data_IF_066579783595
#
_entry.id   IF_066579783595
#
_cell.length_a   1.000
_cell.length_b   1.000
_cell.length_c   1.000
_cell.angle_alpha   90.00
_cell.angle_beta   90.00
_cell.angle_gamma   90.00
#
_symmetry.space_group_name_H-M   'P 1'
#
loop_
_entity.id
_entity.type
_entity.pdbx_description
1 polymer ?
#
# COMPACT_ATOMS: atom_id res chain seq x y z
N UNK A 1 -15.32 -4.38 18.15
CA UNK A 1 -15.92 -4.53 17.77
C UNK A 1 -14.89 -4.90 16.17
N UNK A 2 -14.82 -6.84 15.68
CA UNK A 2 -13.43 -7.02 14.87
C UNK A 2 -13.35 -5.97 13.72
N UNK A 3 -12.52 -5.50 13.30
CA UNK A 3 -12.08 -4.27 11.87
C UNK A 3 -12.13 -5.28 10.87
N UNK A 4 -11.40 -6.37 11.08
CA UNK A 4 -11.78 -7.62 9.90
C UNK A 4 -12.68 -7.78 9.50
N UNK A 5 -13.52 -7.55 8.26
CA UNK A 5 -14.49 -7.43 7.14
C UNK A 5 -14.26 -8.84 7.32
N UNK A 6 -14.94 -9.81 7.55
CA UNK A 6 -15.09 -10.85 6.94
C UNK A 6 -15.76 -10.59 5.47
N UNK A 7 -14.70 -11.03 4.51
CA UNK A 7 -14.93 -11.22 3.39
C UNK A 7 -16.00 -12.46 2.89
N UNK A 8 -17.28 -11.55 3.14
CA UNK A 8 -18.54 -12.43 2.84
C UNK A 8 -18.90 -12.45 0.79
N UNK A 9 -18.04 -13.86 0.41
CA UNK A 9 -18.11 -13.87 -1.02
C UNK A 9 -19.93 -14.31 -1.48
N UNK A 10 -20.46 -14.71 -0.21
CA UNK A 10 -21.31 -15.68 -0.60
C UNK A 10 -21.69 -17.39 -1.16
N UNK A 11 -20.66 -17.61 -1.84
CA UNK A 11 -20.29 -18.64 -2.25
C UNK A 11 -19.04 -19.32 -2.59
N UNK A 12 -18.31 -20.42 -2.12
CA UNK A 12 -17.43 -20.69 -2.57
C UNK A 12 -16.31 -20.75 -3.73
N UNK A 13 -16.69 -20.41 -4.64
CA UNK A 13 -16.18 -20.34 -6.18
C UNK A 13 -15.98 -19.10 -6.16
N UNK A 14 -16.47 -18.07 -5.70
CA UNK A 14 -16.37 -16.70 -5.99
C UNK A 14 -15.33 -16.73 -4.51
N UNK A 15 -15.04 -17.16 -3.77
CA UNK A 15 -13.90 -17.08 -2.24
C UNK A 15 -12.60 -17.60 -3.59
N UNK A 16 -12.42 -18.94 -4.27
CA UNK A 16 -11.70 -19.57 -4.44
C UNK A 16 -11.12 -18.29 -5.70
N UNK A 17 -12.37 -18.00 -6.60
CA UNK A 17 -11.40 -16.91 -7.89
C UNK A 17 -10.59 -16.08 -7.08
N UNK A 18 -11.39 -15.14 -5.80
CA UNK A 18 -11.07 -14.05 -5.36
C UNK A 18 -9.13 -14.00 -4.41
N UNK A 19 -9.06 -15.70 -4.20
CA UNK A 19 -8.04 -16.05 -3.55
C UNK A 19 -7.26 -16.52 -4.87
N UNK A 20 -7.33 -17.08 -5.68
CA UNK A 20 -6.61 -17.09 -7.07
C UNK A 20 -5.89 -15.42 -7.07
N UNK A 21 -6.58 -14.87 -7.39
CA UNK A 21 -6.32 -13.29 -8.23
C UNK A 21 -5.28 -12.65 -7.16
N UNK A 22 -5.99 -12.51 -5.84
CA UNK A 22 -5.42 -12.10 -4.69
C UNK A 22 -4.03 -12.77 -4.49
N UNK A 23 -3.78 -13.89 -4.97
CA UNK A 23 -2.26 -14.35 -4.72
C UNK A 23 -1.42 -14.17 -5.47
N UNK A 24 -1.79 -13.98 -7.23
CA UNK A 24 -1.04 -14.08 -8.48
C UNK A 24 -1.02 -11.83 -8.65
N UNK A 25 -1.81 -10.93 -7.91
CA UNK A 25 -1.87 -9.60 -8.46
C UNK A 25 -3.19 -9.50 -9.09
N UNK A 26 -2.24 -9.82 -10.42
CA UNK A 26 -3.17 -9.91 -12.24
C UNK A 26 -3.59 -11.44 -12.36
N UNK A 27 -4.54 -11.73 -13.10
CA UNK A 27 -4.59 -12.79 -13.28
C UNK A 27 -5.49 -12.51 -15.00
N UNK A 28 -5.18 -13.98 -15.78
CA UNK A 28 -6.26 -13.71 -17.10
C UNK A 28 -7.26 -14.98 -17.03
N UNK A 29 -8.68 -14.79 -17.58
CA UNK A 29 -9.49 -15.63 -17.26
C UNK A 29 -8.94 -16.87 -17.45
N UNK A 30 -7.95 -17.21 -18.75
CA UNK A 30 -7.54 -18.33 -18.95
C UNK A 30 -6.76 -19.02 -17.70
N UNK A 31 -5.84 -18.09 -16.77
CA UNK A 31 -5.38 -18.81 -15.58
C UNK A 31 -6.56 -19.31 -15.05
N UNK A 32 -7.92 -18.83 -14.37
CA UNK A 32 -8.67 -19.01 -13.75
C UNK A 32 -9.09 -20.51 -14.05
N UNK A 33 -9.17 -20.51 -15.68
CA UNK A 33 -10.16 -21.86 -16.52
C UNK A 33 -8.94 -22.83 -16.19
N UNK A 34 -7.52 -22.86 -16.10
CA UNK A 34 -6.95 -23.86 -16.07
C UNK A 34 -6.39 -24.08 -14.36
N UNK A 35 -6.63 -23.53 -13.72
CA UNK A 35 -5.84 -23.75 -12.53
C UNK A 35 -6.99 -23.55 -11.66
N UNK A 36 -8.46 -23.00 -11.66
CA UNK A 36 -9.43 -23.34 -10.92
C UNK A 36 -10.21 -24.75 -10.78
N UNK A 37 -10.40 -25.27 -9.74
CA UNK A 37 -11.59 -26.51 -10.13
C UNK A 37 -12.99 -25.81 -9.95
N UNK A 38 -13.27 -24.62 -11.14
CA UNK A 38 -14.82 -24.08 -10.88
C UNK A 38 -15.05 -24.73 -12.00
N UNK A 39 -16.49 -24.33 -12.43
CA UNK A 39 -16.87 -24.53 -13.88
C UNK A 39 -16.48 -23.58 -14.61
N UNK A 40 -16.18 -23.23 -15.69
CA UNK A 40 -15.38 -22.50 -16.71
C UNK A 40 -16.70 -21.77 -17.24
N UNK A 41 -17.94 -22.31 -17.44
CA UNK A 41 -19.17 -21.19 -17.48
C UNK A 41 -19.41 -20.62 -16.70
N UNK A 42 -19.25 -20.77 -15.47
CA UNK A 42 -19.86 -20.31 -14.16
C UNK A 42 -18.62 -19.26 -13.69
N UNK A 43 -17.08 -19.23 -14.32
CA UNK A 43 -16.12 -18.39 -14.21
C UNK A 43 -16.48 -16.63 -14.06
N UNK A 44 -16.70 -16.66 -15.42
CA UNK A 44 -17.15 -15.50 -15.37
C UNK A 44 -18.68 -14.80 -15.46
N UNK A 45 -19.57 -15.40 -14.82
CA UNK A 45 -20.24 -14.83 -13.61
C UNK A 45 -20.03 -14.58 -12.22
N UNK A 46 -19.41 -15.61 -11.81
CA UNK A 46 -18.69 -15.07 -10.45
C UNK A 46 -17.44 -14.09 -10.40
N UNK A 47 -16.53 -13.79 -11.36
CA UNK A 47 -16.25 -12.56 -11.64
C UNK A 47 -16.40 -11.39 -12.09
N UNK A 48 -17.95 -11.56 -12.75
CA UNK A 48 -18.90 -10.25 -12.88
C UNK A 48 -19.60 -10.09 -11.78
N UNK A 49 -20.11 -10.81 -10.28
CA UNK A 49 -20.66 -10.63 -9.28
C UNK A 49 -19.22 -10.29 -8.87
N UNK A 50 -17.92 -10.60 -8.18
CA UNK A 50 -17.17 -10.27 -7.68
C UNK A 50 -16.57 -8.83 -8.23
N UNK A 51 -16.60 -8.31 -9.55
CA UNK A 51 -16.82 -6.80 -9.95
C UNK A 51 -17.62 -5.95 -9.44
N UNK A 52 -19.34 -6.43 -9.61
CA UNK A 52 -20.22 -5.39 -9.11
C UNK A 52 -19.89 -5.37 -7.82
N UNK A 53 -19.55 -5.74 -6.70
CA UNK A 53 -19.43 -5.95 -5.69
C UNK A 53 -18.50 -5.33 -4.92
N UNK A 54 -17.24 -5.11 -6.28
CA UNK A 54 -16.51 -4.14 -5.55
C UNK A 54 -14.78 -4.85 -5.15
N UNK A 55 -14.67 -6.43 -5.25
CA UNK A 55 -13.74 -6.90 -4.88
C UNK A 55 -12.89 -6.86 -6.28
N UNK A 56 -13.04 -7.07 -7.28
CA UNK A 56 -12.37 -7.43 -8.46
C UNK A 56 -12.49 -6.27 -9.52
N UNK A 57 -11.42 -5.55 -9.87
CA UNK A 57 -11.11 -5.06 -11.56
C UNK A 57 -11.33 -5.72 -12.53
N UNK A 58 -11.59 -6.18 -13.84
CA UNK A 58 -11.32 -6.04 -15.34
C UNK A 58 -11.22 -5.27 -15.93
N UNK A 59 -9.68 -5.52 -16.89
CA UNK A 59 -9.53 -4.50 -17.87
C UNK A 59 -9.18 -5.51 -19.10
N UNK A 60 -10.05 -5.68 -20.38
CA UNK A 60 -9.61 -6.55 -20.75
C UNK A 60 -9.74 -8.28 -20.96
N UNK A 61 -8.73 -9.04 -20.88
CA UNK A 61 -8.96 -10.14 -20.13
C UNK A 61 -7.87 -9.86 -18.62
N UNK A 62 -7.44 -9.29 -18.01
CA UNK A 62 -6.47 -9.29 -16.72
C UNK A 62 -7.92 -8.59 -15.72
N UNK A 63 -7.53 -9.44 -14.32
CA UNK A 63 -8.21 -9.51 -13.53
C UNK A 63 -7.48 -8.90 -12.36
N UNK A 64 -8.19 -8.30 -11.44
CA UNK A 64 -6.85 -7.52 -10.67
C UNK A 64 -7.99 -7.53 -9.23
N UNK A 65 -7.61 -7.75 -7.91
CA UNK A 65 -8.01 -6.80 -6.86
C UNK A 65 -8.20 -5.46 -6.83
N UNK A 66 -9.53 -4.82 -5.97
CA UNK A 66 -9.32 -3.61 -6.13
C UNK A 66 -9.91 -4.00 -4.89
N UNK A 67 -9.53 -2.37 -4.20
CA UNK A 67 -9.98 -1.83 -3.18
C UNK A 67 -10.90 -0.45 -4.07
N UNK A 68 -12.16 -0.45 -3.62
CA UNK A 68 -12.87 0.58 -3.75
C UNK A 68 -12.98 1.74 -2.98
N UNK A 69 -11.73 2.29 -2.86
CA UNK A 69 -11.11 3.11 -1.71
C UNK A 69 -11.06 4.58 -2.66
N UNK A 70 -11.79 4.90 -3.62
CA UNK A 70 -11.71 6.00 -4.01
C UNK A 70 -11.30 6.57 -5.33
N UNK A 71 -11.40 7.78 -6.18
CA UNK A 71 -11.32 8.29 -7.45
C UNK A 71 -9.75 9.11 -7.23
N UNK A 72 -9.48 8.48 -8.58
CA UNK A 72 -8.27 9.54 -8.69
C UNK A 72 -8.17 10.80 -8.71
N UNK A 73 -7.40 11.39 -7.34
CA UNK A 73 -7.23 13.20 -7.36
C UNK A 73 -5.99 13.94 -8.04
N UNK A 74 -6.55 14.83 -9.08
CA UNK A 74 -5.59 15.59 -9.56
C UNK A 74 -5.48 17.34 -8.62
N UNK A 75 -3.87 16.98 -8.67
CA UNK A 75 -3.09 18.28 -8.22
C UNK A 75 -2.50 18.85 -8.91
N UNK A 76 -2.04 20.15 -8.64
CA UNK A 76 -1.37 21.15 -9.27
C UNK A 76 -0.72 21.98 -7.80
N UNK A 77 0.58 22.00 -8.50
CA UNK A 77 1.89 22.80 -7.39
C UNK A 77 2.47 23.43 -8.68
N UNK A 78 2.31 24.56 -8.97
CA UNK A 78 3.20 25.09 -9.91
C UNK A 78 2.67 25.19 -11.37
N UNK A 79 4.27 24.87 -11.73
CA UNK A 79 4.20 23.91 -13.31
C UNK A 79 4.20 21.85 -13.42
N UNK A 80 4.11 21.68 -11.12
CA UNK A 80 3.77 20.16 -11.55
C UNK A 80 2.56 19.95 -11.56
N UNK A 81 1.95 19.14 -12.20
CA UNK A 81 0.68 18.37 -11.92
C UNK A 81 0.60 16.90 -11.99
N UNK A 82 0.18 16.12 -10.77
CA UNK A 82 0.54 15.03 -10.93
C UNK A 82 -0.98 14.63 -9.82
N UNK A 83 -1.58 13.13 -10.14
CA UNK A 83 -2.38 12.24 -9.76
C UNK A 83 -2.02 11.28 -8.57
N UNK A 84 -3.20 11.61 -7.08
CA UNK A 84 -3.13 10.77 -6.05
C UNK A 84 -3.92 9.63 -6.64
N UNK A 85 -3.93 8.50 -6.68
CA UNK A 85 -4.43 7.40 -6.80
C UNK A 85 -4.68 6.10 -6.34
N UNK A 86 -5.61 4.88 -5.91
CA UNK A 86 -5.05 3.46 -5.59
C UNK A 86 -4.07 2.87 -6.37
N UNK A 87 -3.31 2.05 -6.05
CA UNK A 87 -2.28 1.51 -6.97
C UNK A 87 -2.72 0.46 -7.69
N UNK A 88 -2.86 0.20 -9.11
CA UNK A 88 -2.58 -0.81 -9.62
C UNK A 88 -1.44 -1.90 -9.31
N UNK A 89 -1.93 -3.47 -9.83
CA UNK A 89 -0.99 -4.17 -10.67
C UNK A 89 0.06 -3.75 -11.11
N UNK A 90 -0.09 -3.19 -12.16
CA UNK A 90 0.45 -2.75 -13.54
C UNK A 90 2.01 -1.64 -13.12
N UNK A 91 1.39 -0.56 -11.95
CA UNK A 91 2.14 0.45 -11.23
C UNK A 91 3.41 -0.47 -10.18
N UNK A 92 3.55 -1.93 -10.13
CA UNK A 92 4.89 -2.69 -9.62
C UNK A 92 6.06 -2.23 -9.74
N UNK A 93 6.28 -2.28 -10.88
CA UNK A 93 7.92 -2.15 -11.68
C UNK A 93 7.92 -0.50 -11.17
N UNK A 94 7.21 0.21 -11.58
CA UNK A 94 7.30 1.99 -11.03
C UNK A 94 7.79 2.20 -9.78
N UNK A 95 6.65 1.68 -8.77
CA UNK A 95 7.11 1.81 -7.44
C UNK A 95 7.84 1.12 -7.08
N UNK A 96 8.67 0.16 -7.18
CA UNK A 96 9.68 -0.72 -6.47
C UNK A 96 10.79 0.36 -7.19
N UNK A 97 10.83 1.18 -8.32
CA UNK A 97 11.98 1.71 -9.03
C UNK A 97 11.86 3.04 -8.17
N UNK A 98 10.39 3.75 -7.77
CA UNK A 98 10.71 4.87 -7.16
C UNK A 98 11.17 4.44 -5.56
N UNK A 99 10.52 3.58 -4.74
CA UNK A 99 10.77 3.17 -3.81
C UNK A 99 12.33 3.08 -3.23
N UNK A 100 13.15 2.60 -4.44
CA UNK A 100 14.75 1.81 -4.34
C UNK A 100 15.51 3.30 -4.47
N UNK A 101 14.92 4.33 -5.67
CA UNK A 101 15.54 5.22 -5.82
C UNK A 101 15.57 6.53 -4.04
N UNK A 102 14.36 6.17 -3.10
CA UNK A 102 14.66 6.75 -2.11
C UNK A 102 14.93 6.24 -1.32
N UNK A 103 15.02 5.19 -1.26
CA UNK A 103 15.89 4.24 -0.56
C UNK A 103 17.73 4.20 -0.63
N UNK A 104 17.99 4.52 -1.61
CA UNK A 104 19.58 4.89 -2.45
C UNK A 104 20.20 6.06 -1.07
N UNK A 105 19.16 6.79 -1.18
CA UNK A 105 19.66 7.92 -0.02
C UNK A 105 20.33 7.28 1.45
N UNK A 106 20.33 5.93 1.71
CA UNK A 106 20.46 5.17 3.23
C UNK A 106 19.68 6.20 4.41
N UNK A 107 18.61 6.83 4.17
CA UNK A 107 17.44 7.26 4.80
C UNK A 107 16.29 6.96 5.62
N UNK A 108 15.99 5.62 4.52
CA UNK A 108 14.69 4.99 4.45
C UNK A 108 14.35 3.45 4.68
N UNK A 109 15.35 3.29 5.20
CA UNK A 109 15.38 1.49 5.51
C UNK A 109 14.17 1.02 6.00
N UNK A 110 12.84 1.55 6.54
CA UNK A 110 11.83 0.19 6.24
C UNK A 110 11.16 0.42 4.84
N UNK A 111 11.57 1.75 3.44
CA UNK A 111 10.91 1.44 2.28
C UNK A 111 11.48 0.66 1.82
N UNK A 112 12.58 0.35 2.02
CA UNK A 112 14.18 -0.83 1.40
C UNK A 112 13.03 -2.00 1.00
N UNK A 113 12.90 -2.55 2.23
CA UNK A 113 12.29 -3.60 3.04
C UNK A 113 10.96 -3.76 2.43
N UNK A 114 10.07 -2.42 2.27
CA UNK A 114 9.28 -2.81 1.29
C UNK A 114 8.87 -3.09 0.29
N UNK A 115 10.18 -2.35 -0.57
CA UNK A 115 10.48 -2.83 -2.11
C UNK A 115 10.86 -4.69 -2.04
N UNK A 116 11.71 -4.63 -0.79
CA UNK A 116 12.16 -6.06 -1.28
C UNK A 116 10.86 -6.92 -1.05
N UNK A 117 10.03 -7.15 0.07
CA UNK A 117 8.82 -7.71 0.16
C UNK A 117 8.38 -7.58 -1.20
N UNK A 118 7.49 -6.93 -1.90
CA UNK A 118 6.66 -6.60 -3.14
C UNK A 118 7.04 -6.99 -4.46
N UNK A 119 8.65 -7.03 -4.33
CA UNK A 119 9.38 -7.61 -5.55
C UNK A 119 9.07 -9.05 -5.22
N UNK A 120 9.62 -9.72 -4.26
CA UNK A 120 9.56 -10.96 -4.32
C UNK A 120 8.17 -11.48 -4.51
N UNK A 121 7.57 -10.83 -3.96
CA UNK A 121 6.02 -11.29 -3.90
C UNK A 121 5.20 -11.44 -5.52
N UNK A 122 5.48 -10.44 -6.30
CA UNK A 122 5.08 -9.42 -7.38
C UNK A 122 3.60 -9.57 -7.65
N UNK A 123 3.18 -9.17 -5.91
CA UNK A 123 2.20 -8.89 -5.71
C UNK A 123 1.78 -7.25 -5.14
N UNK A 124 0.93 -6.45 -5.25
CA UNK A 124 0.90 -4.98 -4.88
C UNK A 124 0.23 -4.92 -3.24
N UNK A 125 -0.92 -5.51 -3.78
CA UNK A 125 -2.16 -5.25 -2.85
C UNK A 125 -2.53 -6.81 -2.14
N UNK A 126 -2.95 -6.40 -0.89
CA UNK A 126 -3.33 -7.73 -0.31
C UNK A 126 -4.61 -7.85 0.92
N UNK A 127 -5.06 -8.31 0.62
CA UNK A 127 -6.41 -7.77 1.37
C UNK A 127 -7.40 -9.58 1.69
N UNK A 128 -6.51 -9.90 2.76
CA UNK A 128 -7.08 -11.43 3.47
C UNK A 128 -7.19 -11.88 4.42
N UNK A 129 -7.95 -12.54 5.04
CA UNK A 129 -7.37 -12.66 6.39
C UNK A 129 -6.88 -12.77 7.69
N UNK A 130 -5.60 -12.62 7.16
CA UNK A 130 -3.90 -13.03 7.74
C UNK A 130 -3.94 -11.19 7.43
N UNK A 131 -3.79 -10.58 5.98
CA UNK A 131 -3.02 -9.48 5.93
C UNK A 131 -4.04 -8.66 5.16
N UNK A 132 -3.43 -7.30 5.54
CA UNK A 132 -4.06 -6.08 4.81
C UNK A 132 -2.85 -4.90 4.32
N UNK A 133 -2.73 -5.01 3.38
CA UNK A 133 -1.60 -4.16 2.07
C UNK A 133 -2.35 -3.32 1.32
N UNK A 134 -1.80 -1.62 1.62
CA UNK A 134 -2.42 -1.26 0.25
C UNK A 134 -1.49 -0.20 -0.35
N UNK A 135 -1.06 0.30 -1.31
CA UNK A 135 -0.41 1.66 -2.07
C UNK A 135 -1.30 2.23 -2.54
N UNK A 136 -1.32 3.24 -2.16
CA UNK A 136 -1.50 4.90 -3.18
C UNK A 136 -0.12 5.29 -3.60
N UNK A 137 -0.48 5.91 -4.62
CA UNK A 137 0.63 6.34 -5.62
C UNK A 137 0.15 7.59 -6.24
N UNK A 138 1.56 8.29 -6.29
CA UNK A 138 1.37 9.93 -6.57
C UNK A 138 2.48 9.43 -7.94
N UNK A 139 1.56 10.19 -9.25
CA UNK A 139 2.07 9.90 -10.77
C UNK A 139 2.33 11.19 -11.28
N UNK A 140 2.91 11.51 -12.14
CA UNK A 140 3.45 12.75 -12.68
C UNK A 140 3.57 12.05 -14.71
N UNK A 141 2.01 12.02 -14.96
CA UNK A 141 2.41 11.35 -16.47
C UNK A 141 2.19 10.14 -16.30
N UNK A 142 2.93 8.95 -16.74
CA UNK A 142 2.77 7.73 -16.09
C UNK A 142 4.26 7.21 -15.29
N UNK A 143 4.46 8.10 -15.12
CA UNK A 143 5.64 7.67 -13.97
C UNK A 143 5.20 7.87 -12.34
N UNK A 144 5.70 7.18 -11.66
CA UNK A 144 5.54 7.18 -10.29
C UNK A 144 6.46 7.94 -9.68
N UNK A 145 6.08 8.82 -9.15
CA UNK A 145 7.15 9.79 -8.27
C UNK A 145 7.00 9.97 -6.71
N UNK A 146 6.20 9.05 -6.19
CA UNK A 146 6.05 8.92 -4.54
C UNK A 146 4.65 8.04 -4.43
N UNK A 147 4.89 7.84 -3.05
CA UNK A 147 3.79 6.47 -2.83
C UNK A 147 3.55 6.67 -1.14
N UNK A 148 2.57 6.25 -0.75
CA UNK A 148 2.32 5.57 0.73
C UNK A 148 1.32 4.08 0.61
N UNK A 149 2.08 3.42 1.48
CA UNK A 149 2.25 2.10 1.94
C UNK A 149 1.44 2.43 3.37
N UNK A 150 -0.22 1.86 3.61
CA UNK A 150 -0.66 0.82 4.83
C UNK A 150 -0.52 -0.61 4.91
N UNK A 151 0.20 -0.96 5.78
CA UNK A 151 -0.18 -2.64 6.42
C UNK A 151 -0.14 -2.58 7.69
N UNK A 152 -1.54 -3.41 7.56
CA UNK A 152 -2.18 -4.45 9.18
C UNK A 152 -1.14 -5.13 9.81
N UNK A 153 -1.09 -5.41 10.78
CA UNK A 153 -0.86 -6.32 11.73
C UNK A 153 -1.78 -7.83 11.70
N UNK A 154 -0.95 -8.63 11.49
CA UNK A 154 -1.23 -10.67 10.92
C UNK A 154 -1.76 -10.74 12.67
N UNK A 155 -1.47 -10.06 13.24
CA UNK A 155 -1.84 -10.40 14.91
C UNK A 155 -3.32 -9.68 15.30
N UNK A 156 -3.96 -10.61 15.74
CA UNK A 156 -5.98 -10.16 16.47
C UNK A 156 -5.34 -9.07 17.52
N UNK A 157 -4.34 -8.87 18.41
CA UNK A 157 -4.35 -7.78 19.66
C UNK A 157 -3.85 -6.85 18.74
N UNK A 158 -3.29 -7.06 17.82
CA UNK A 158 -2.87 -5.11 16.65
C UNK A 158 -3.41 -4.85 15.76
N UNK A 159 -4.67 -5.34 15.32
CA UNK A 159 -5.63 -5.38 14.23
C UNK A 159 -6.22 -3.60 14.84
N UNK A 160 -6.24 -3.24 15.48
CA UNK A 160 -6.49 -1.62 15.53
C UNK A 160 -5.56 -0.73 15.21
N UNK A 161 -3.99 -1.33 14.60
CA UNK A 161 -2.80 -0.55 14.34
C UNK A 161 -2.66 -1.11 13.15
N UNK A 162 -2.02 0.15 12.37
CA UNK A 162 -1.08 -0.12 11.07
C UNK A 162 0.29 0.50 10.94
N UNK A 163 0.76 0.03 10.34
CA UNK A 163 2.44 0.83 9.95
C UNK A 163 2.07 0.80 8.71
N UNK A 164 2.52 2.67 8.36
CA UNK A 164 2.37 3.36 7.14
C UNK A 164 3.99 3.73 6.89
N UNK A 165 4.25 3.31 5.61
CA UNK A 165 5.46 4.24 4.76
C UNK A 165 5.27 5.59 3.73
N UNK A 166 5.61 6.67 3.67
CA UNK A 166 5.07 7.60 2.53
C UNK A 166 6.79 7.69 2.54
N UNK A 167 7.02 7.96 0.99
CA UNK A 167 7.68 8.65 0.71
C UNK A 167 7.99 9.83 -1.07
N UNK A 168 8.59 10.49 -1.71
CA UNK A 168 8.60 11.11 -2.63
C UNK A 168 9.88 11.19 -3.43
N UNK A 169 10.06 11.10 -4.94
CA UNK A 169 11.72 11.32 -5.03
C UNK A 169 11.86 12.63 -5.23
N UNK A 170 13.23 12.58 -5.06
CA UNK A 170 14.19 13.86 -4.77
C UNK A 170 13.78 15.00 -5.54
N UNK A 171 13.35 14.89 -7.33
CA UNK A 171 12.94 16.27 -7.77
C UNK A 171 11.36 16.39 -7.71
N UNK A 172 10.82 15.92 -7.31
CA UNK A 172 9.35 16.01 -6.78
C UNK A 172 8.80 16.67 -5.63
N UNK A 173 10.13 16.78 -4.46
CA UNK A 173 10.29 17.17 -3.34
C UNK A 173 9.62 18.21 -3.08
N UNK A 174 8.94 18.86 -1.93
CA UNK A 174 8.22 20.45 -1.42
C UNK A 174 6.84 20.96 -2.75
N UNK A 175 6.28 19.82 -3.64
CA UNK A 175 5.16 20.13 -4.23
C UNK A 175 4.07 19.72 -3.94
N UNK A 176 4.10 19.32 -2.14
CA UNK A 176 2.68 18.96 -1.66
C UNK A 176 2.60 17.09 -1.65
N UNK A 177 2.84 16.89 -2.42
CA UNK A 177 2.90 15.57 -2.54
C UNK A 177 3.10 14.34 -1.55
N UNK A 178 3.75 14.53 -1.08
CA UNK A 178 4.18 13.31 0.12
C UNK A 178 2.72 13.99 1.41
N UNK A 179 2.02 15.10 1.33
CA UNK A 179 1.05 15.79 2.27
C UNK A 179 0.29 15.05 1.67
N UNK A 180 -0.45 14.72 0.72
CA UNK A 180 -1.15 14.09 0.16
C UNK A 180 -1.37 12.98 -0.03
N UNK A 181 -0.31 11.95 0.01
CA UNK A 181 -0.39 11.02 -0.17
C UNK A 181 -0.28 10.43 1.35
N UNK A 182 0.10 11.43 2.27
CA UNK A 182 0.12 11.03 3.58
C UNK A 182 -1.27 11.28 4.19
N UNK A 183 -2.42 12.13 4.07
CA UNK A 183 -3.62 12.28 4.45
C UNK A 183 -4.29 10.91 3.35
N UNK A 184 -4.25 10.69 2.70
CA UNK A 184 -4.97 9.99 1.41
C UNK A 184 -4.67 8.14 2.47
N UNK A 185 -2.81 7.92 2.94
CA UNK A 185 -2.70 6.71 3.60
C UNK A 185 -3.98 6.78 5.03
N UNK A 186 -4.13 8.01 5.55
CA UNK A 186 -4.64 8.23 6.77
C UNK A 186 -5.70 7.99 6.72
N UNK A 187 -6.80 8.68 5.93
CA UNK A 187 -7.85 8.71 5.54
C UNK A 187 -8.61 7.05 5.06
N UNK A 188 -7.45 6.57 4.46
CA UNK A 188 -7.69 4.85 4.21
C UNK A 188 -8.12 4.13 5.73
N UNK A 189 -6.84 4.32 6.07
CA UNK A 189 -6.72 3.76 7.63
C UNK A 189 -7.57 3.78 8.56
N UNK A 190 -8.23 5.30 8.43
CA UNK A 190 -9.33 5.55 8.97
C UNK A 190 -10.73 5.10 8.69
N UNK A 191 -10.87 4.75 7.56
CA UNK A 191 -12.49 4.08 6.97
C UNK A 191 -12.24 2.27 7.55
N UNK A 192 -10.74 2.03 7.21
CA UNK A 192 -10.84 0.68 7.69
C UNK A 192 -11.00 0.84 9.12
N UNK A 193 -11.13 1.45 9.72
CA UNK A 193 -11.21 1.23 11.48
C UNK A 193 -9.91 0.82 12.28
N UNK A 194 -8.91 1.53 11.60
CA UNK A 194 -7.74 1.60 12.06
C UNK A 194 -7.60 2.81 13.10
N UNK A 195 -6.65 2.67 14.52
CA UNK A 195 -7.26 3.45 15.63
C UNK A 195 -5.79 4.43 15.64
N UNK A 196 -4.88 3.96 15.10
CA UNK A 196 -2.68 3.82 15.70
C UNK A 196 -2.68 3.40 14.71
N UNK A 197 -1.80 4.67 13.60
CA UNK A 197 -1.06 4.29 13.05
C UNK A 197 0.42 4.79 13.28
N UNK A 198 1.65 3.94 12.61
CA UNK A 198 3.05 4.09 13.13
C UNK A 198 3.68 4.14 12.23
N UNK A 199 5.07 4.38 12.53
CA UNK A 199 6.23 4.39 11.48
C UNK A 199 7.68 4.74 12.14
N UNK A 200 8.24 3.97 11.79
CA UNK A 200 9.90 3.63 12.07
C UNK A 200 10.94 4.27 10.99
N UNK A 201 11.16 5.57 11.75
CA UNK A 201 12.29 6.44 11.25
C UNK A 201 13.79 6.46 11.79
N UNK A 202 15.16 6.02 11.06
CA UNK A 202 16.03 6.36 11.08
C UNK A 202 16.18 8.25 11.48
N UNK A 203 16.73 8.08 13.24
CA UNK A 203 17.16 9.91 13.76
C UNK A 203 18.02 10.35 12.80
N UNK A 204 18.38 9.86 12.02
CA UNK A 204 19.39 10.91 11.31
C UNK A 204 18.54 11.40 10.19
N UNK A 205 17.29 10.76 9.91
CA UNK A 205 16.28 11.66 9.18
C UNK A 205 15.20 12.39 9.61
N UNK A 206 16.17 13.62 9.63
CA UNK A 206 15.61 14.82 10.54
C UNK A 206 14.22 15.36 9.45
N UNK A 207 14.13 15.21 8.35
CA UNK A 207 13.16 15.90 7.36
C UNK A 207 11.95 15.05 7.16
N UNK A 208 12.66 13.79 7.56
CA UNK A 208 11.24 12.38 7.57
C UNK A 208 10.39 13.16 8.59
N UNK A 209 11.47 13.06 9.80
CA UNK A 209 11.00 13.48 11.03
C UNK A 209 10.19 14.73 11.11
N UNK A 210 10.67 15.90 11.28
CA UNK A 210 9.83 17.14 10.96
C UNK A 210 9.04 17.03 10.22
N UNK A 211 8.79 16.70 8.83
CA UNK A 211 7.49 15.92 8.05
C UNK A 211 6.66 15.64 9.07
N UNK A 212 6.42 14.75 9.29
CA UNK A 212 5.53 13.66 10.23
C UNK A 212 4.95 14.88 11.65
N UNK A 213 5.80 15.66 11.82
CA UNK A 213 5.30 16.45 12.90
C UNK A 213 4.56 17.29 12.97
N UNK A 214 4.95 17.85 11.77
CA UNK A 214 4.07 18.88 11.24
C UNK A 214 2.70 18.46 10.61
N UNK A 215 2.82 16.63 10.79
CA UNK A 215 1.39 16.34 10.22
C UNK A 215 0.90 15.73 11.40
N UNK A 216 1.26 16.18 12.74
CA UNK A 216 0.53 15.99 13.78
C UNK A 216 0.92 14.42 14.12
N UNK A 217 2.12 13.97 14.21
CA UNK A 217 2.38 12.94 14.27
C UNK A 217 3.76 13.03 15.79
N UNK A 218 3.89 12.17 16.63
CA UNK A 218 4.61 12.12 17.81
C UNK A 218 5.81 10.95 17.71
N UNK A 219 6.35 11.46 18.63
CA UNK A 219 7.30 10.83 18.84
C UNK A 219 6.88 9.76 20.25
N UNK A 220 6.58 8.49 19.41
CA UNK A 220 6.50 7.38 20.97
C UNK A 220 7.41 6.71 21.43
N UNK A 221 8.66 6.75 21.17
CA UNK A 221 9.95 5.91 21.56
C UNK A 221 11.01 5.61 20.34
N UNK A 222 12.42 5.81 21.01
CA UNK A 222 13.59 5.96 20.29
C UNK A 222 14.10 4.25 20.99
N UNK A 223 14.42 3.61 19.79
CA UNK A 223 15.55 2.83 20.08
C UNK A 223 17.11 2.95 19.83
N UNK A 224 18.02 3.05 20.62
CA UNK A 224 18.82 3.24 20.86
C UNK A 224 19.66 2.31 19.65
N UNK A 225 20.84 2.78 19.37
CA UNK A 225 21.88 1.76 17.88
C UNK A 225 20.96 0.76 17.55
N UNK A 226 19.67 1.06 17.21
CA UNK A 226 19.22 -0.46 16.21
C UNK A 226 19.10 -0.39 14.73
N UNK A 227 19.57 0.96 14.17
CA UNK A 227 20.29 0.83 12.47
C UNK A 227 21.60 0.84 12.68
N UNK A 228 22.00 -0.39 11.87
CA UNK A 228 23.74 -0.53 11.26
C UNK A 228 23.79 0.54 9.77
N UNK A 229 24.23 1.22 9.75
CA UNK A 229 24.62 1.48 8.46
C UNK A 229 26.17 1.69 7.83
N UNK A 230 26.72 0.95 7.40
CA UNK A 230 27.83 0.76 7.23
C UNK A 230 28.55 0.22 8.34
N UNK A 231 29.70 1.19 8.85
CA UNK A 231 30.41 1.38 10.32
C UNK A 231 29.52 2.34 11.54
N UNK A 232 28.45 2.67 11.24
CA UNK A 232 28.01 3.42 12.00
C UNK A 232 26.61 3.06 12.62
N UNK A 233 26.35 3.16 14.16
CA UNK A 233 24.77 2.41 14.31
C UNK A 233 23.67 4.27 14.50
N UNK A 234 22.67 3.95 14.07
CA UNK A 234 21.54 4.93 14.34
C UNK A 234 20.72 4.54 15.02
N UNK A 235 19.87 5.79 15.94
CA UNK A 235 19.11 5.39 16.42
C UNK A 235 17.84 4.87 15.46
N UNK A 236 16.55 4.41 16.28
CA UNK A 236 15.23 4.51 15.86
C UNK A 236 14.20 5.21 16.41
N UNK A 237 13.78 6.27 15.56
CA UNK A 237 12.48 7.16 16.30
C UNK A 237 11.09 6.02 15.69
N UNK A 238 10.38 6.07 16.57
CA UNK A 238 9.34 5.46 16.63
C UNK A 238 8.16 6.18 16.64
N UNK A 239 7.55 6.79 15.41
CA UNK A 239 6.67 7.63 15.44
C UNK A 239 4.98 7.38 15.24
N UNK A 240 4.05 7.93 15.97
CA UNK A 240 2.64 7.35 16.15
C UNK A 240 1.89 8.50 15.90
N UNK A 241 0.36 8.14 14.97
CA UNK A 241 -0.27 9.11 14.97
C UNK A 241 -1.76 8.49 15.44
N UNK A 242 -3.09 8.81 16.47
CA UNK A 242 -4.06 8.75 16.49
C UNK A 242 -4.96 8.92 15.75
N UNK A 243 -5.98 8.00 14.82
CA UNK A 243 -6.71 8.88 14.09
C UNK A 243 -8.49 8.87 14.78
#
# INVERSE_FOLDING_TARGET
MNVQRELDFGHDDRERIYDYVERHGECAFADLETNLRVDPRGIRHHVAILRRDGYLEVDGDAIEVVFDDGTAEEYRDGEVEFVVRPAHQSDLTGLIGAIRQVAEEGRYIEAESVADVIDHEEVLLRHNELEERMFFVATVGSDVVGWVHVAGSELDKLQHTAELTVGVIDNYRGHGIGSHLLERGLEWAGSRGYEKIYNSVPASNDDAIAFLENHGWAVEATREDHYKLGDRYVDEVMMDVRL
#
